data_IF_900299830183
#
_entry.id   IF_900299830183
#
_cell.length_a   1.000
_cell.length_b   1.000
_cell.length_c   1.000
_cell.angle_alpha   90.00
_cell.angle_beta   90.00
_cell.angle_gamma   90.00
#
_symmetry.space_group_name_H-M   'P 1'
#
loop_
_entity.id
_entity.type
_entity.pdbx_description
1 polymer ?
#
# COMPACT_ATOMS: atom_id res chain seq x y z
N UNK A 1 8.40 24.29 -85.82
CA UNK A 1 9.21 23.59 -84.66
C UNK A 1 9.79 24.53 -83.20
N UNK A 2 8.46 25.54 -82.74
CA UNK A 2 8.96 26.65 -81.87
C UNK A 2 8.18 26.69 -80.40
N UNK A 3 6.92 26.08 -80.93
CA UNK A 3 5.54 25.85 -79.47
C UNK A 3 6.15 24.56 -78.47
N UNK A 4 6.45 23.60 -78.91
CA UNK A 4 6.34 22.44 -77.90
C UNK A 4 7.71 22.72 -76.81
N UNK A 5 8.70 23.53 -77.57
CA UNK A 5 9.68 23.42 -76.10
C UNK A 5 9.12 24.25 -75.03
N UNK A 6 7.97 25.35 -75.02
CA UNK A 6 7.65 26.36 -73.96
C UNK A 6 6.36 25.41 -73.46
N UNK A 7 5.75 24.87 -73.81
CA UNK A 7 4.77 24.00 -73.40
C UNK A 7 5.59 22.75 -72.30
N UNK A 8 6.55 21.89 -72.02
CA UNK A 8 7.42 21.19 -72.18
C UNK A 8 7.69 21.88 -70.58
N UNK A 9 8.59 23.26 -70.84
CA UNK A 9 8.76 23.58 -69.59
C UNK A 9 8.24 23.53 -68.55
N UNK A 10 6.73 24.60 -69.01
CA UNK A 10 5.98 24.89 -68.19
C UNK A 10 5.15 23.57 -67.57
N UNK A 11 5.01 22.66 -68.19
CA UNK A 11 4.35 21.32 -67.33
C UNK A 11 5.52 20.95 -66.53
N UNK A 12 6.92 20.49 -66.71
CA UNK A 12 7.41 20.28 -65.48
C UNK A 12 7.87 21.31 -64.18
N UNK A 13 7.98 22.56 -64.60
CA UNK A 13 8.04 23.62 -63.54
C UNK A 13 6.58 23.40 -62.93
N UNK A 14 5.40 23.56 -63.66
CA UNK A 14 4.14 22.77 -62.83
C UNK A 14 3.89 21.79 -61.83
N UNK A 15 5.26 20.61 -62.33
CA UNK A 15 4.85 19.35 -61.90
C UNK A 15 5.30 19.12 -60.50
N UNK A 16 6.88 20.04 -60.38
CA UNK A 16 7.77 20.56 -59.47
C UNK A 16 6.85 21.39 -58.49
N UNK A 17 5.90 22.37 -58.61
CA UNK A 17 5.33 23.14 -57.70
C UNK A 17 4.11 22.32 -57.05
N UNK A 18 3.29 21.35 -57.44
CA UNK A 18 2.38 20.00 -57.20
C UNK A 18 3.33 19.60 -56.30
N UNK A 19 4.71 18.60 -56.67
CA UNK A 19 5.34 17.67 -55.53
C UNK A 19 5.43 18.90 -54.19
N UNK A 20 6.17 19.67 -54.70
CA UNK A 20 6.47 20.53 -53.38
C UNK A 20 5.14 20.60 -52.45
N UNK A 21 3.80 21.08 -53.19
CA UNK A 21 2.61 21.46 -52.58
C UNK A 21 2.29 19.71 -51.45
N UNK A 22 2.15 18.70 -52.36
CA UNK A 22 2.04 17.88 -51.68
C UNK A 22 3.26 17.54 -50.76
N UNK A 23 4.27 17.68 -50.69
CA UNK A 23 4.99 16.86 -49.57
C UNK A 23 4.95 17.98 -48.38
N UNK A 24 4.61 19.61 -48.46
CA UNK A 24 4.29 20.52 -47.48
C UNK A 24 3.61 20.05 -46.74
N UNK A 25 1.96 19.46 -48.01
CA UNK A 25 0.79 19.23 -46.90
C UNK A 25 0.84 17.67 -46.34
N UNK A 26 1.71 17.05 -46.78
CA UNK A 26 2.23 15.67 -45.87
C UNK A 26 2.72 16.07 -44.97
N UNK A 27 3.90 16.62 -45.23
CA UNK A 27 4.44 17.56 -43.42
C UNK A 27 3.71 17.49 -42.81
N UNK A 28 2.68 18.60 -43.15
CA UNK A 28 1.93 19.50 -42.03
C UNK A 28 0.63 18.13 -41.25
N UNK A 29 0.48 17.75 -42.20
CA UNK A 29 -0.84 16.21 -41.67
C UNK A 29 -0.15 15.60 -40.77
N UNK A 30 1.45 14.71 -40.76
CA UNK A 30 1.67 14.20 -40.01
C UNK A 30 2.32 14.97 -38.99
N UNK A 31 2.91 16.01 -38.82
CA UNK A 31 2.90 17.05 -38.00
C UNK A 31 1.28 17.27 -36.93
N UNK A 32 0.21 17.61 -37.74
CA UNK A 32 -0.95 17.56 -36.45
C UNK A 32 -1.27 15.88 -35.87
N UNK A 33 -1.05 15.11 -36.64
CA UNK A 33 -1.43 13.67 -36.11
C UNK A 33 -0.07 13.26 -35.19
N UNK A 34 0.92 13.95 -35.11
CA UNK A 34 2.00 13.50 -34.30
C UNK A 34 1.62 14.45 -32.37
N UNK A 35 1.02 15.90 -32.94
CA UNK A 35 0.99 16.76 -31.77
C UNK A 35 -0.73 16.04 -30.97
N UNK A 36 -1.81 15.78 -31.96
CA UNK A 36 -2.88 15.38 -31.58
C UNK A 36 -2.58 13.49 -30.80
N UNK A 37 -1.86 13.10 -31.59
CA UNK A 37 -1.67 11.48 -30.61
C UNK A 37 -0.30 11.96 -29.19
N UNK A 38 0.04 13.08 -29.11
CA UNK A 38 0.50 14.10 -27.91
C UNK A 38 -0.05 14.17 -26.55
N UNK A 39 -0.83 15.02 -27.19
CA UNK A 39 -2.46 15.42 -26.41
C UNK A 39 -3.42 14.36 -25.77
N UNK A 40 -3.27 13.35 -25.87
CA UNK A 40 -4.13 12.07 -25.77
C UNK A 40 -3.34 10.65 -24.70
N UNK A 41 -2.23 11.08 -24.88
CA UNK A 41 -1.65 10.04 -23.94
C UNK A 41 -1.65 10.51 -22.34
N UNK A 42 -2.80 9.78 -21.51
CA UNK A 42 -3.04 9.94 -20.07
C UNK A 42 -1.78 9.78 -19.83
N UNK A 43 -1.37 10.51 -18.92
CA UNK A 43 0.46 10.18 -18.14
C UNK A 43 -0.02 8.78 -17.64
N UNK A 44 0.72 7.89 -17.75
CA UNK A 44 0.99 6.10 -17.51
C UNK A 44 0.63 7.21 -15.50
N UNK A 45 -0.32 6.75 -15.17
CA UNK A 45 -0.21 6.29 -13.61
C UNK A 45 1.12 6.16 -13.08
N UNK A 46 1.91 7.12 -12.27
CA UNK A 46 3.30 6.49 -11.52
C UNK A 46 3.12 5.79 -10.10
N UNK A 47 3.23 4.54 -10.67
CA UNK A 47 3.25 3.84 -9.18
C UNK A 47 4.66 3.57 -8.12
N UNK A 48 4.65 3.49 -7.25
CA UNK A 48 5.76 3.77 -5.98
C UNK A 48 5.69 2.63 -5.36
N UNK A 49 6.86 1.95 -5.35
CA UNK A 49 7.00 0.71 -4.75
C UNK A 49 7.57 1.02 -3.43
N UNK A 50 6.80 1.13 -2.39
CA UNK A 50 7.14 1.60 -0.84
C UNK A 50 7.83 0.69 0.22
N UNK A 51 9.09 0.31 0.38
CA UNK A 51 9.37 -0.27 1.85
C UNK A 51 9.13 0.42 2.83
N UNK A 52 8.73 -0.23 3.50
CA UNK A 52 8.23 0.80 5.04
C UNK A 52 8.33 -0.07 6.29
N UNK A 53 9.55 -0.72 6.81
CA UNK A 53 9.80 -2.07 7.48
C UNK A 53 9.71 -1.42 8.71
N UNK A 54 9.25 -0.40 9.10
CA UNK A 54 8.82 -0.46 11.19
C UNK A 54 8.36 -1.65 11.39
N UNK A 55 8.91 -2.07 12.58
CA UNK A 55 8.69 -3.08 13.50
C UNK A 55 8.14 -2.62 15.05
N UNK A 56 8.22 -1.25 15.36
CA UNK A 56 8.66 -0.56 16.85
C UNK A 56 6.83 -1.01 17.19
N UNK A 57 5.74 -0.81 16.25
CA UNK A 57 4.69 -0.34 16.92
C UNK A 57 3.87 -1.95 17.36
N UNK A 58 4.27 -3.10 16.85
CA UNK A 58 4.02 -4.68 16.52
C UNK A 58 4.30 -5.41 18.07
N UNK A 59 5.31 -4.86 18.96
CA UNK A 59 5.88 -4.98 20.08
C UNK A 59 5.52 -6.60 20.36
N UNK A 60 6.43 -7.31 19.30
CA UNK A 60 6.47 -8.06 18.74
C UNK A 60 6.97 -9.48 20.32
N UNK A 61 8.00 -8.82 20.55
CA UNK A 61 8.84 -9.96 21.48
C UNK A 61 7.72 -10.36 22.69
N UNK A 62 6.63 -9.58 22.97
CA UNK A 62 5.78 -10.18 23.81
C UNK A 62 5.15 -11.67 23.61
N UNK A 63 4.74 -11.31 21.95
CA UNK A 63 4.10 -12.48 21.56
C UNK A 63 5.03 -13.49 21.15
N UNK A 64 6.37 -13.73 21.16
CA UNK A 64 6.96 -14.89 20.48
C UNK A 64 8.25 -14.83 21.46
N UNK A 65 8.03 -15.43 22.80
CA UNK A 65 8.79 -15.97 23.29
C UNK A 65 9.84 -16.84 23.87
N UNK A 66 9.66 -17.50 22.53
CA UNK A 66 10.83 -18.58 21.90
C UNK A 66 11.68 -18.19 20.87
N UNK A 67 11.81 -16.78 20.70
CA UNK A 67 12.87 -16.31 19.76
C UNK A 67 12.98 -15.01 20.06
N UNK A 68 14.79 -14.84 20.53
CA UNK A 68 15.53 -14.10 21.20
C UNK A 68 14.64 -12.36 21.26
N UNK A 69 14.50 -11.37 22.47
CA UNK A 69 13.52 -10.36 22.29
C UNK A 69 14.27 -9.39 20.97
N UNK A 70 16.03 -10.01 20.82
CA UNK A 70 16.10 -8.87 19.62
C UNK A 70 15.91 -9.56 18.42
N UNK A 71 15.81 -10.43 18.00
CA UNK A 71 15.47 -11.08 16.91
C UNK A 71 13.82 -11.19 16.54
N UNK A 72 12.76 -11.15 17.06
CA UNK A 72 11.41 -11.00 17.38
C UNK A 72 11.50 -9.66 17.17
N UNK A 73 11.64 -8.64 18.16
CA UNK A 73 11.12 -7.47 17.64
C UNK A 73 11.76 -6.86 16.34
N UNK A 74 13.00 -7.05 15.48
CA UNK A 74 12.79 -7.04 14.36
C UNK A 74 12.88 -7.89 13.23
N UNK A 75 11.29 -8.66 13.40
CA UNK A 75 11.20 -10.01 12.83
C UNK A 75 10.85 -9.11 11.71
N UNK A 76 9.55 -7.80 11.88
CA UNK A 76 8.84 -7.31 10.67
C UNK A 76 10.06 -6.42 9.64
N UNK A 77 11.17 -5.97 10.36
CA UNK A 77 11.52 -5.39 9.30
C UNK A 77 12.51 -6.45 8.07
N UNK A 78 13.11 -7.65 9.02
CA UNK A 78 13.26 -8.49 8.05
C UNK A 78 12.10 -9.11 7.21
N UNK A 79 10.47 -9.11 7.57
CA UNK A 79 9.87 -9.58 6.66
C UNK A 79 10.03 -8.65 5.74
N UNK A 80 9.84 -7.30 5.97
CA UNK A 80 9.82 -6.67 4.98
C UNK A 80 10.57 -6.56 3.99
N UNK A 81 11.88 -6.60 4.58
CA UNK A 81 13.03 -6.63 3.18
C UNK A 81 12.89 -8.50 2.29
N UNK A 82 12.07 -9.46 3.34
CA UNK A 82 11.69 -10.53 2.38
C UNK A 82 10.56 -10.13 1.51
N UNK A 83 9.84 -9.75 1.89
CA UNK A 83 8.92 -9.48 0.76
C UNK A 83 9.01 -8.80 -0.63
N UNK A 84 10.14 -7.86 -0.06
CA UNK A 84 10.94 -7.13 -1.49
C UNK A 84 11.58 -8.16 -2.10
N UNK A 85 11.99 -8.72 -2.02
CA UNK A 85 13.15 -9.52 -2.49
C UNK A 85 12.09 -10.70 -3.20
N UNK A 86 11.06 -11.48 -2.67
CA UNK A 86 10.45 -12.41 -3.25
C UNK A 86 9.42 -11.74 -3.89
N UNK A 87 8.93 -10.29 -3.80
CA UNK A 87 7.89 -9.57 -4.87
C UNK A 87 8.19 -9.21 -6.14
N UNK A 88 7.23 -9.65 -7.57
CA UNK A 88 7.68 -9.20 -8.43
C UNK A 88 8.63 -8.56 -8.87
N UNK A 89 9.43 -7.97 -9.53
CA UNK A 89 10.44 -7.34 -9.90
C UNK A 89 9.78 -6.18 -11.21
N UNK A 90 9.29 -5.22 -11.19
CA UNK A 90 8.84 -4.27 -12.53
C UNK A 90 9.65 -3.07 -12.86
N UNK A 91 9.61 -2.50 -14.03
CA UNK A 91 10.03 -0.99 -13.88
C UNK A 91 9.62 0.04 -13.46
N UNK A 92 9.27 -0.28 -11.91
CA UNK A 92 8.72 1.00 -10.81
C UNK A 92 9.67 1.51 -10.02
N UNK A 93 9.85 2.46 -9.47
CA UNK A 93 10.65 3.21 -8.75
C UNK A 93 10.54 2.87 -7.07
N UNK A 94 11.06 2.10 -6.70
CA UNK A 94 11.34 1.28 -5.57
C UNK A 94 11.83 2.36 -4.38
N UNK A 95 11.49 2.58 -3.01
CA UNK A 95 11.48 4.38 -2.09
C UNK A 95 11.96 2.95 -1.07
N UNK A 96 13.05 2.91 0.34
CA UNK A 96 12.66 2.68 1.13
C UNK A 96 12.99 3.57 2.51
N UNK A 97 11.90 3.20 3.48
CA UNK A 97 12.15 4.19 4.71
C UNK A 97 12.87 3.67 5.59
N UNK A 98 14.07 4.89 5.95
CA UNK A 98 14.77 4.84 7.03
C UNK A 98 14.05 4.14 8.09
N UNK A 99 13.96 3.24 9.17
CA UNK A 99 13.87 3.17 10.34
C UNK A 99 15.53 2.57 11.05
N UNK A 100 14.72 2.93 13.05
CA UNK A 100 15.71 2.79 13.56
C UNK A 100 15.69 1.19 13.73
N UNK A 101 16.42 0.47 14.10
CA UNK A 101 16.92 -0.85 14.40
C UNK A 101 17.21 -0.78 15.75
N UNK A 102 16.84 0.14 16.88
CA UNK A 102 17.87 -0.17 17.92
C UNK A 102 16.37 -0.83 18.80
N UNK A 103 16.87 -1.38 19.42
CA UNK A 103 15.47 -2.38 20.19
C UNK A 103 15.48 -1.98 21.84
N UNK A 104 16.19 -0.88 22.14
CA UNK A 104 16.04 0.18 23.69
C UNK A 104 15.17 1.34 23.29
N UNK A 105 14.95 1.88 22.10
CA UNK A 105 14.13 3.22 21.79
C UNK A 105 12.66 2.64 21.82
N UNK A 106 12.00 1.89 23.06
CA UNK A 106 10.70 1.24 23.01
C UNK A 106 9.95 2.10 24.15
N UNK A 107 10.26 3.07 24.32
CA UNK A 107 9.51 3.90 25.77
C UNK A 107 7.82 3.88 25.58
N UNK A 108 7.23 3.59 26.66
CA UNK A 108 5.96 3.86 26.57
C UNK A 108 5.93 5.47 26.77
N UNK A 109 5.04 6.39 25.97
CA UNK A 109 4.93 7.35 25.90
C UNK A 109 3.41 7.88 25.48
N UNK A 110 2.21 8.73 26.20
CA UNK A 110 1.35 8.99 25.62
C UNK A 110 0.70 8.36 25.05
N UNK A 111 0.53 6.51 25.70
CA UNK A 111 0.17 5.52 25.91
C UNK A 111 0.19 4.89 24.59
N UNK A 112 1.53 4.95 23.53
CA UNK A 112 1.97 4.63 22.68
C UNK A 112 3.59 3.93 23.02
N UNK A 113 3.78 2.74 22.96
CA UNK A 113 5.07 1.88 22.65
C UNK A 113 6.01 2.73 21.59
N UNK A 114 7.42 3.22 21.75
CA UNK A 114 8.15 3.80 20.88
C UNK A 114 7.52 4.71 20.16
N UNK A 115 6.56 5.96 20.72
CA UNK A 115 6.32 6.63 19.95
C UNK A 115 7.21 8.14 19.61
N UNK A 116 8.12 7.97 20.20
CA UNK A 116 9.10 9.05 19.01
C UNK A 116 9.40 8.88 18.24
N UNK A 117 10.27 7.07 17.88
CA UNK A 117 10.73 6.63 17.01
C UNK A 117 9.87 6.54 15.57
N UNK A 118 8.32 5.74 16.32
CA UNK A 118 7.00 6.26 15.22
C UNK A 118 7.06 7.15 14.89
N UNK A 119 6.91 8.47 15.58
CA UNK A 119 6.30 9.95 14.92
C UNK A 119 7.65 10.33 14.28
N UNK A 120 8.72 10.41 14.50
CA UNK A 120 9.96 10.43 13.63
C UNK A 120 9.66 9.82 11.97
N UNK A 121 9.68 8.51 12.26
CA UNK A 121 9.34 7.96 11.00
C UNK A 121 8.01 8.21 10.04
N UNK A 122 7.11 8.00 11.17
CA UNK A 122 6.08 8.91 9.89
C UNK A 122 6.50 10.27 9.63
N UNK A 123 7.15 11.43 9.82
CA UNK A 123 7.15 12.41 9.03
C UNK A 123 8.17 11.82 8.15
N UNK A 124 9.32 11.23 8.22
CA UNK A 124 10.47 10.75 6.89
C UNK A 124 9.52 9.69 6.16
N UNK A 125 8.58 9.44 6.31
CA UNK A 125 7.72 8.65 5.03
C UNK A 125 7.11 8.97 4.51
N UNK A 126 6.41 10.41 5.26
CA UNK A 126 5.62 11.29 4.50
C UNK A 126 6.50 12.25 3.39
N UNK A 127 7.28 12.83 3.85
CA UNK A 127 8.60 13.76 3.14
C UNK A 127 8.97 12.91 1.90
N UNK A 128 9.44 11.38 2.19
CA UNK A 128 9.54 10.65 0.83
C UNK A 128 8.34 10.57 -0.15
N UNK A 129 7.16 10.49 0.52
CA UNK A 129 6.55 10.54 -0.74
C UNK A 129 5.50 11.96 -1.13
N UNK A 130 5.96 12.60 -0.92
CA UNK A 130 5.81 13.93 -1.32
C UNK A 130 7.13 14.59 -2.33
N UNK A 131 8.40 14.04 -2.13
CA UNK A 131 8.93 13.99 -2.51
C UNK A 131 9.21 12.93 -4.26
N UNK A 132 8.68 12.22 -3.99
CA UNK A 132 8.22 11.09 -5.10
C UNK A 132 6.94 11.29 -5.84
N UNK A 133 5.68 12.14 -5.45
CA UNK A 133 4.88 12.24 -5.71
C UNK A 133 4.07 11.26 -6.45
N UNK A 134 4.06 10.14 -6.08
CA UNK A 134 3.25 8.98 -6.59
C UNK A 134 1.54 9.19 -7.04
N UNK A 135 1.28 8.11 -7.54
CA UNK A 135 -0.52 8.72 -8.00
C UNK A 135 -0.83 7.10 -7.73
N UNK A 136 -0.22 5.96 -7.39
CA UNK A 136 -0.12 4.66 -6.86
C UNK A 136 1.25 4.33 -5.83
N UNK A 137 0.76 3.87 -4.44
CA UNK A 137 1.62 2.91 -3.73
C UNK A 137 1.09 1.83 -4.23
N UNK A 138 2.55 0.84 -3.64
CA UNK A 138 2.08 -0.62 -2.85
C UNK A 138 3.37 -0.57 -2.10
N UNK A 139 3.12 -0.79 -0.91
CA UNK A 139 3.77 -0.54 0.53
C UNK A 139 3.88 -2.33 0.83
N UNK A 140 4.97 -2.77 0.80
CA UNK A 140 5.65 -3.66 1.36
C UNK A 140 6.37 -3.68 2.59
N UNK A 141 5.63 -4.20 3.89
CA UNK A 141 5.42 -2.95 5.28
C UNK A 141 5.96 -3.99 6.18
N UNK A 142 6.10 -3.84 7.52
CA UNK A 142 6.06 -4.02 8.73
C UNK A 142 4.98 -3.92 9.12
N UNK A 143 4.97 -3.82 10.48
CA UNK A 143 3.26 -3.99 10.93
C UNK A 143 2.35 -3.15 10.49
N UNK A 144 0.94 -3.31 11.03
CA UNK A 144 -0.03 -2.80 9.97
C UNK A 144 0.25 -0.80 9.98
N UNK A 145 0.85 -0.15 11.01
CA UNK A 145 0.39 1.08 10.91
C UNK A 145 1.59 1.84 9.83
N UNK A 146 2.16 1.00 8.77
CA UNK A 146 2.64 1.36 8.03
C UNK A 146 1.65 1.77 6.89
N UNK A 147 0.49 1.52 7.28
CA UNK A 147 -0.56 1.89 6.07
C UNK A 147 -0.73 3.24 6.33
N UNK A 148 -0.65 3.60 7.69
CA UNK A 148 -1.36 5.46 8.00
C UNK A 148 -0.58 6.20 6.90
N UNK A 149 0.52 6.52 7.12
CA UNK A 149 1.08 7.04 5.96
C UNK A 149 0.99 7.42 4.54
N UNK A 150 0.82 5.83 3.71
CA UNK A 150 0.42 5.83 2.18
C UNK A 150 -0.62 6.12 2.17
N UNK A 151 -2.14 5.80 3.27
CA UNK A 151 -3.02 5.91 3.18
C UNK A 151 -3.02 7.39 3.22
N UNK A 152 -3.48 7.79 4.03
CA UNK A 152 -3.64 9.57 4.08
C UNK A 152 -2.93 10.17 3.09
N UNK A 153 -2.27 10.23 2.56
CA UNK A 153 -1.34 10.80 1.72
C UNK A 153 -2.10 10.40 0.28
N UNK A 154 -2.59 9.37 -0.08
CA UNK A 154 -3.56 9.08 -0.91
C UNK A 154 -4.84 9.77 -1.24
N UNK A 155 -5.07 9.76 0.48
CA UNK A 155 -6.27 10.21 0.55
C UNK A 155 -6.25 12.08 0.22
N UNK A 156 -5.36 12.74 0.21
CA UNK A 156 -5.06 13.88 0.65
C UNK A 156 -5.00 14.11 -1.27
N UNK A 157 -4.45 13.00 -2.14
CA UNK A 157 -4.20 13.16 -3.38
C UNK A 157 -5.94 13.23 -3.73
N UNK A 158 -6.83 12.22 -3.63
CA UNK A 158 -7.83 12.02 -3.77
C UNK A 158 -9.22 12.00 -3.30
N UNK A 159 -9.28 13.36 -2.88
CA UNK A 159 -10.47 14.40 -1.55
C UNK A 159 -11.64 13.19 -2.00
N UNK A 160 -11.86 12.70 -1.18
CA UNK A 160 -13.34 12.48 -0.78
C UNK A 160 -13.62 10.81 -1.91
N UNK A 161 -13.17 10.97 -2.50
CA UNK A 161 -12.92 9.44 -4.03
C UNK A 161 -11.96 8.41 -3.57
N UNK A 162 -11.91 7.83 -1.95
CA UNK A 162 -11.09 6.82 -1.73
C UNK A 162 -11.94 6.04 -0.33
N UNK A 163 -11.93 4.52 -0.39
CA UNK A 163 -12.26 3.91 0.43
C UNK A 163 -11.02 2.92 0.72
N UNK A 164 -11.26 2.46 2.23
CA UNK A 164 -10.83 1.71 3.19
C UNK A 164 -10.58 0.14 2.80
N UNK A 165 -10.39 -0.97 2.39
CA UNK A 165 -10.58 -1.97 2.67
C UNK A 165 -9.62 -2.83 3.74
N UNK A 166 -9.84 -3.08 4.44
CA UNK A 166 -8.75 -3.35 5.27
C UNK A 166 -8.97 -5.11 5.75
N UNK A 167 -8.13 -5.90 5.12
CA UNK A 167 -8.21 -7.51 4.89
C UNK A 167 -7.31 -7.74 5.98
N UNK A 168 -8.19 -7.99 7.44
CA UNK A 168 -7.50 -8.33 8.63
C UNK A 168 -8.10 -8.87 9.34
N UNK A 169 -8.18 -10.15 10.41
CA UNK A 169 -8.03 -10.67 11.74
C UNK A 169 -8.96 -9.59 12.45
N UNK A 170 -8.43 -9.01 12.71
CA UNK A 170 -8.40 -7.98 13.92
C UNK A 170 -9.04 -6.22 13.26
N UNK A 171 -9.96 -5.34 13.95
CA UNK A 171 -10.28 -4.17 13.71
C UNK A 171 -9.06 -2.98 13.30
N UNK A 172 -8.06 -3.20 14.17
CA UNK A 172 -6.85 -1.98 14.55
C UNK A 172 -7.66 -0.87 14.76
N UNK A 173 -8.31 -0.66 15.84
CA UNK A 173 -9.56 0.71 16.23
C UNK A 173 -8.38 0.92 17.88
N UNK A 174 -7.70 0.49 18.40
CA UNK A 174 -7.22 0.74 19.67
C UNK A 174 -7.15 2.54 19.56
N UNK A 175 -7.28 2.91 20.73
CA UNK A 175 -6.27 4.42 21.24
C UNK A 175 -5.54 4.54 21.85
N UNK A 176 -4.74 5.45 22.40
CA UNK A 176 -3.67 4.90 23.21
C UNK A 176 -3.86 5.35 25.00
N UNK A 177 -5.11 5.36 24.67
CA UNK A 177 -5.96 5.10 26.51
C UNK A 177 -5.88 4.11 27.05
N UNK A 178 -6.17 3.04 25.59
CA UNK A 178 -6.44 1.08 25.80
C UNK A 178 -5.21 0.66 26.77
N UNK A 179 -5.47 -0.69 27.17
CA UNK A 179 -4.63 -1.14 27.61
C UNK A 179 -3.26 -1.53 26.93
N UNK A 180 -3.54 -2.31 25.54
CA UNK A 180 -2.92 -2.72 25.08
C UNK A 180 -1.91 -0.73 24.17
N UNK A 181 -1.13 -1.14 24.04
CA UNK A 181 0.19 -0.14 23.68
C UNK A 181 0.93 -0.51 22.17
N UNK A 182 0.70 -1.42 21.60
CA UNK A 182 1.05 -1.43 20.05
C UNK A 182 0.33 -0.63 19.63
N UNK A 183 1.53 0.16 18.62
CA UNK A 183 0.40 1.29 17.40
C UNK A 183 0.08 0.68 16.24
N UNK A 184 0.33 -0.73 16.22
CA UNK A 184 -0.15 -1.54 14.87
C UNK A 184 -1.58 -1.78 15.08
N UNK A 185 -2.57 -2.11 16.92
CA UNK A 185 -3.46 -2.31 16.78
C UNK A 185 -4.38 -0.92 16.64
N UNK A 186 -3.64 0.55 16.67
CA UNK A 186 -3.99 1.62 16.25
C UNK A 186 -4.00 2.27 14.95
N UNK A 187 -4.05 1.53 14.00
CA UNK A 187 -3.22 1.84 12.70
C UNK A 187 -5.11 2.40 12.04
N UNK A 188 -5.90 1.61 12.23
CA UNK A 188 -7.08 2.26 11.20
C UNK A 188 -7.54 3.40 11.75
N UNK A 189 -7.67 3.45 13.46
CA UNK A 189 -7.68 5.06 13.48
C UNK A 189 -7.26 5.94 13.93
N UNK A 190 -5.80 5.79 13.49
CA UNK A 190 -4.87 7.08 13.23
C UNK A 190 -5.12 7.38 11.22
N UNK A 191 -5.81 6.14 10.50
CA UNK A 191 -6.24 6.89 9.36
C UNK A 191 -7.68 7.79 9.61
N UNK A 192 -7.88 7.05 10.38
CA UNK A 192 -9.46 8.24 10.61
C UNK A 192 -9.35 9.45 11.37
N UNK A 193 -7.90 9.68 11.87
CA UNK A 193 -7.74 11.14 12.46
C UNK A 193 -8.62 11.02 13.94
N UNK A 194 -8.17 9.57 14.37
CA UNK A 194 -8.16 9.41 15.71
C UNK A 194 -6.61 9.04 16.51
N UNK A 195 -6.73 9.39 17.80
CA UNK A 195 -5.41 9.02 18.75
C UNK A 195 -4.45 9.90 18.54
N UNK A 196 -2.82 9.66 18.76
CA UNK A 196 -2.12 10.47 19.19
C UNK A 196 -1.81 12.13 18.33
N UNK A 197 -2.70 13.28 19.13
CA UNK A 197 -2.83 14.33 18.42
C UNK A 197 -1.32 15.05 17.71
N UNK A 198 -0.39 14.51 18.04
CA UNK A 198 1.15 14.59 17.69
C UNK A 198 1.56 14.15 16.64
N UNK A 199 0.76 12.87 16.52
CA UNK A 199 0.90 11.77 14.70
C UNK A 199 0.12 12.06 13.71
N UNK A 200 -0.91 12.20 14.80
CA UNK A 200 -2.93 12.73 13.40
C UNK A 200 -1.99 13.63 13.04
N UNK A 201 -1.55 14.81 13.44
CA UNK A 201 -1.46 16.42 13.07
C UNK A 201 -0.33 16.37 11.64
N UNK A 202 0.35 15.54 11.78
CA UNK A 202 1.44 15.12 10.76
C UNK A 202 0.85 14.50 9.40
N UNK A 203 0.04 13.89 9.38
CA UNK A 203 -0.88 13.26 8.54
C UNK A 203 -1.72 14.02 7.92
N UNK A 204 -1.75 13.93 6.17
CA UNK A 204 -1.97 15.31 5.01
C UNK A 204 -3.40 15.32 5.17
N UNK A 205 -4.00 14.01 5.11
CA UNK A 205 -5.88 13.87 5.02
C UNK A 205 -6.15 12.22 6.42
N UNK A 206 -7.83 12.56 6.58
CA UNK A 206 -8.26 11.58 7.37
C UNK A 206 -9.32 10.42 5.99
N UNK A 207 -9.44 9.36 6.64
CA UNK A 207 -10.72 9.03 5.94
C UNK A 207 -11.84 9.38 7.03
N UNK A 208 -13.28 9.03 6.48
CA UNK A 208 -14.79 9.17 7.03
C UNK A 208 -14.73 7.71 7.46
N UNK A 209 -15.32 7.57 8.61
CA UNK A 209 -15.23 6.20 8.90
C UNK A 209 -16.36 4.97 8.10
N UNK A 210 -17.18 5.61 7.45
CA UNK A 210 -18.44 5.03 6.67
C UNK A 210 -17.28 4.76 5.39
N UNK A 211 -16.61 4.91 4.92
CA UNK A 211 -15.38 4.76 3.67
C UNK A 211 -14.80 3.43 4.74
N UNK A 212 -14.86 3.02 5.72
CA UNK A 212 -13.70 2.01 5.80
C UNK A 212 -14.46 0.55 6.04
N UNK A 213 -14.02 -0.19 5.25
CA UNK A 213 -14.68 -1.87 5.50
C UNK A 213 -13.59 -2.44 5.73
N UNK A 214 -14.04 -3.85 6.89
CA UNK A 214 -12.62 -4.82 7.60
C UNK A 214 -13.32 -6.17 6.67
N UNK A 215 -12.45 -6.65 6.33
CA UNK A 215 -12.78 -8.57 5.69
C UNK A 215 -12.05 -9.51 6.68
N UNK A 216 -11.99 -10.66 6.89
CA UNK A 216 -11.91 -11.68 7.61
C UNK A 216 -11.63 -11.04 9.08
N UNK A 217 -12.30 -10.37 9.22
CA UNK A 217 -12.65 -9.67 10.81
C UNK A 217 -13.28 -11.15 11.75
N UNK A 218 -12.26 -11.45 12.80
CA UNK A 218 -12.79 -12.59 13.42
C UNK A 218 -12.39 -12.46 14.97
N UNK A 219 -10.95 -11.52 15.47
CA UNK A 219 -10.69 -11.15 16.47
C UNK A 219 -10.68 -10.65 17.43
N UNK A 220 -10.96 -9.82 18.56
CA UNK A 220 -11.39 -8.24 18.86
C UNK A 220 -10.51 -8.41 20.46
N UNK A 221 -9.68 -7.32 20.85
CA UNK A 221 -9.16 -7.09 21.92
C UNK A 221 -10.49 -5.97 22.54
N UNK A 222 -10.41 -6.14 24.09
CA UNK A 222 -11.28 -5.90 24.50
C UNK A 222 -11.60 -4.19 24.59
N UNK A 223 -12.81 -3.66 24.18
CA UNK A 223 -13.25 -2.45 24.08
C UNK A 223 -13.16 -2.62 22.16
N UNK A 224 -12.42 -2.69 21.47
CA UNK A 224 -12.18 -2.99 20.20
C UNK A 224 -13.78 -3.36 19.30
N UNK A 225 -14.91 -4.51 19.74
CA UNK A 225 -15.76 -4.78 19.37
C UNK A 225 -16.87 -3.37 19.42
N UNK A 226 -16.74 -2.95 20.45
CA UNK A 226 -17.66 -1.77 20.87
C UNK A 226 -17.12 -0.21 19.95
N UNK A 227 -16.09 -0.16 20.39
CA UNK A 227 -15.53 0.80 19.33
C UNK A 227 -15.80 0.93 17.75
N UNK A 228 -15.68 -0.08 17.44
CA UNK A 228 -15.58 -1.02 15.71
C UNK A 228 -17.66 -0.11 15.76
N UNK A 229 -18.43 -0.60 16.37
CA UNK A 229 -19.96 -0.28 16.10
C UNK A 229 -19.91 0.88 16.68
N UNK A 230 -19.41 1.95 17.32
CA UNK A 230 -19.65 3.33 17.65
C UNK A 230 -19.06 3.75 16.77
N UNK A 231 -17.97 3.45 15.85
CA UNK A 231 -17.21 4.10 14.56
C UNK A 231 -18.42 3.87 13.43
N UNK A 232 -19.10 2.70 13.21
CA UNK A 232 -19.91 2.08 12.16
C UNK A 232 -19.33 1.51 11.24
N UNK A 233 -17.95 1.00 11.56
CA UNK A 233 -17.05 0.09 10.54
C UNK A 233 -17.73 -1.24 10.47
N UNK A 234 -18.31 -1.37 8.82
CA UNK A 234 -18.53 -2.61 8.89
C UNK A 234 -17.34 -4.12 8.98
N UNK A 235 -17.98 -5.17 9.29
CA UNK A 235 -16.64 -6.32 9.54
C UNK A 235 -17.46 -7.21 8.55
N UNK A 236 -16.92 -8.07 7.60
CA UNK A 236 -17.50 -9.22 7.52
C UNK A 236 -15.89 -10.19 7.72
N UNK A 237 -16.73 -11.37 7.98
CA UNK A 237 -16.13 -12.75 8.63
C UNK A 237 -15.52 -13.20 7.22
N UNK A 238 -14.70 -14.27 7.51
CA UNK A 238 -13.83 -15.09 6.45
C UNK A 238 -14.74 -15.92 5.58
N UNK A 239 -15.99 -16.19 6.27
CA UNK A 239 -16.71 -17.13 5.73
C UNK A 239 -17.99 -16.20 4.74
N UNK A 240 -18.14 -15.00 4.99
CA UNK A 240 -18.97 -14.19 4.00
C UNK A 240 -18.11 -14.15 3.05
N UNK A 241 -17.08 -14.14 2.80
CA UNK A 241 -16.03 -13.85 1.57
C UNK A 241 -15.37 -14.88 0.57
N UNK A 242 -15.95 -16.02 1.50
CA UNK A 242 -15.23 -17.35 1.51
C UNK A 242 -15.55 -17.88 0.12
N UNK A 243 -16.59 -17.87 -0.82
CA UNK A 243 -17.00 -18.18 -2.16
C UNK A 243 -16.95 -17.03 -3.15
N UNK A 244 -17.19 -15.56 -2.60
CA UNK A 244 -17.25 -14.72 -3.69
C UNK A 244 -16.86 -13.08 -2.64
N UNK A 245 -16.64 -12.15 -3.86
CA UNK A 245 -16.78 -10.84 -3.27
C UNK A 245 -18.20 -9.93 -2.88
N UNK A 246 -18.95 -10.21 -3.43
CA UNK A 246 -20.33 -9.69 -3.69
C UNK A 246 -20.48 -8.88 -2.68
N UNK A 247 -20.31 -9.13 -1.23
CA UNK A 247 -20.97 -8.11 0.09
C UNK A 247 -19.52 -6.69 0.06
N UNK A 248 -18.46 -7.33 -0.54
CA UNK A 248 -17.64 -6.06 -0.59
C UNK A 248 -17.99 -5.13 -1.91
N UNK A 249 -18.29 -5.51 -2.62
CA UNK A 249 -18.92 -4.66 -4.22
C UNK A 249 -20.01 -4.14 -3.77
N UNK A 250 -20.97 -4.51 -3.13
CA UNK A 250 -22.14 -4.07 -2.98
C UNK A 250 -21.70 -2.66 -1.89
N UNK A 251 -20.91 -3.23 -0.76
CA UNK A 251 -20.53 -1.87 0.28
C UNK A 251 -19.65 -0.98 -0.58
N UNK A 252 -18.56 -1.01 -1.67
CA UNK A 252 -17.95 -0.10 -2.05
C UNK A 252 -19.16 0.60 -3.30
N UNK A 253 -19.90 0.12 -3.83
CA UNK A 253 -20.85 1.01 -4.65
C UNK A 253 -22.09 1.87 -3.66
N UNK A 254 -22.18 1.43 -2.43
CA UNK A 254 -22.96 2.40 -2.06
C UNK A 254 -22.01 3.49 -1.00
N UNK A 255 -20.56 3.48 -1.14
CA UNK A 255 -19.49 4.57 -0.86
C UNK A 255 -19.58 5.47 -1.75
N UNK A 256 -19.96 5.61 -3.24
CA UNK A 256 -19.93 6.25 -4.23
C UNK A 256 -18.32 6.95 -4.76
N UNK A 257 -17.30 6.18 -4.20
CA UNK A 257 -16.02 6.17 -4.49
C UNK A 257 -15.38 5.37 -6.34
N UNK A 258 -14.68 6.24 -6.13
CA UNK A 258 -14.04 5.71 -7.82
C UNK A 258 -12.80 4.45 -7.26
N UNK A 259 -11.97 5.26 -6.43
CA UNK A 259 -10.58 4.37 -6.09
C UNK A 259 -10.56 3.60 -4.46
N UNK A 260 -10.08 2.91 -4.66
CA UNK A 260 -9.42 2.27 -3.05
C UNK A 260 -7.94 1.64 -2.96
N UNK A 261 -8.03 1.84 -1.34
CA UNK A 261 -6.67 1.31 -0.86
C UNK A 261 -6.98 0.10 0.10
N UNK A 262 -6.07 -0.59 -0.43
CA UNK A 262 -5.97 -2.01 0.36
C UNK A 262 -5.14 -2.27 1.25
N UNK A 263 -5.58 -2.39 2.62
CA UNK A 263 -4.22 -2.94 4.20
C UNK A 263 -4.62 -4.26 3.65
N UNK A 264 -3.48 -5.01 3.47
CA UNK A 264 -3.46 -6.56 3.75
C UNK A 264 -2.62 -7.15 5.24
N UNK A 265 -2.63 -7.40 6.12
CA UNK A 265 -2.75 -8.08 7.31
C UNK A 265 -2.57 -9.38 7.00
N UNK A 266 -1.57 -10.37 7.35
CA UNK A 266 -0.61 -11.24 6.86
C UNK A 266 -1.75 -12.45 7.64
N UNK A 267 -1.68 -12.10 8.74
CA UNK A 267 -2.51 -12.53 10.29
C UNK A 267 -4.53 -12.86 9.77
N UNK A 268 -5.08 -12.10 8.54
CA UNK A 268 -6.07 -12.53 8.36
C UNK A 268 -6.16 -13.94 7.09
N UNK A 269 -4.97 -14.21 6.89
CA UNK A 269 -5.09 -15.81 6.79
C UNK A 269 -5.20 -17.08 7.53
N UNK A 270 -5.91 -18.17 7.28
CA UNK A 270 -5.80 -19.23 7.76
C UNK A 270 -4.40 -20.02 8.08
N UNK A 271 -4.07 -20.21 9.92
CA UNK A 271 -2.69 -20.44 9.72
C UNK A 271 -2.38 -21.87 9.31
N UNK A 272 -3.56 -22.64 8.78
CA UNK A 272 -3.44 -24.30 8.28
C UNK A 272 -3.08 -23.80 6.78
N UNK A 273 -3.45 -23.12 6.08
CA UNK A 273 -2.84 -22.40 5.05
C UNK A 273 -1.54 -21.83 4.92
N UNK A 274 -1.08 -21.03 5.79
CA UNK A 274 0.03 -20.45 6.04
C UNK A 274 0.30 -19.12 7.32
N UNK A 275 1.46 -19.55 8.47
CA UNK A 275 1.70 -18.64 9.51
C UNK A 275 2.42 -17.89 8.89
N UNK A 276 1.84 -16.19 8.28
CA UNK A 276 3.21 -15.77 7.94
C UNK A 276 2.98 -14.21 9.08
N UNK A 277 2.19 -14.28 9.92
CA UNK A 277 2.13 -13.05 11.04
C UNK A 277 2.45 -13.51 12.19
N UNK A 278 2.35 -12.79 12.99
CA UNK A 278 2.82 -12.67 14.47
C UNK A 278 1.45 -13.21 15.31
N UNK A 279 0.19 -12.70 14.75
CA UNK A 279 -1.20 -13.24 15.34
C UNK A 279 -1.54 -14.31 14.43
N UNK A 280 -1.94 -15.35 14.99
CA UNK A 280 -2.21 -16.48 14.60
C UNK A 280 -3.71 -16.95 14.93
N UNK A 281 -4.23 -16.18 14.30
CA UNK A 281 -6.04 -16.78 14.25
C UNK A 281 -6.33 -17.69 13.49
N UNK A 282 -7.38 -18.66 14.20
CA UNK A 282 -7.52 -19.84 13.08
C UNK A 282 -8.95 -19.38 12.72
N UNK A 283 -9.68 -20.25 11.23
CA UNK A 283 -10.87 -19.70 10.80
C UNK A 283 -10.81 -18.63 10.39
N UNK A 284 -9.32 -18.70 9.54
CA UNK A 284 -8.97 -17.42 8.18
C UNK A 284 -9.37 -17.19 7.05
N UNK A 285 -9.18 -16.21 6.45
CA UNK A 285 -9.30 -16.42 5.04
C UNK A 285 -8.22 -17.80 4.15
N UNK A 286 -8.26 -18.65 3.03
CA UNK A 286 -7.27 -19.22 2.59
C UNK A 286 -6.58 -18.47 1.38
N UNK A 287 -5.76 -18.63 1.42
CA UNK A 287 -4.54 -17.56 0.36
C UNK A 287 -5.06 -17.49 -0.92
N UNK A 288 -5.89 -18.19 -1.81
CA UNK A 288 -6.71 -18.09 -2.95
C UNK A 288 -7.79 -17.24 -2.85
N UNK A 289 -8.46 -17.23 -1.73
CA UNK A 289 -9.57 -16.52 -1.17
C UNK A 289 -9.49 -14.72 -1.11
N UNK A 290 -8.19 -14.34 -0.16
CA UNK A 290 -7.62 -13.14 -0.21
C UNK A 290 -6.85 -12.72 -1.36
N UNK A 291 -6.61 -13.70 -2.09
CA UNK A 291 -5.67 -13.07 -3.83
C UNK A 291 -7.34 -12.78 -4.52
N UNK A 292 -8.06 -13.44 -4.63
CA UNK A 292 -9.53 -13.42 -5.27
C UNK A 292 -9.99 -12.04 -5.12
N UNK A 293 -10.28 -11.64 -3.75
CA UNK A 293 -11.04 -10.19 -2.92
C UNK A 293 -9.86 -9.16 -3.33
N UNK A 294 -8.86 -9.23 -3.48
CA UNK A 294 -7.74 -8.04 -4.02
C UNK A 294 -7.77 -7.99 -5.52
N UNK A 295 -8.22 -9.27 -6.12
CA UNK A 295 -8.30 -8.69 -7.47
C UNK A 295 -9.37 -8.55 -8.10
N UNK A 296 -10.64 -9.19 -7.55
CA UNK A 296 -12.44 -9.02 -7.90
C UNK A 296 -12.59 -6.87 -7.63
N UNK A 297 -11.46 -6.59 -6.32
CA UNK A 297 -11.98 -4.88 -6.13
C UNK A 297 -10.87 -4.58 -6.88
N UNK A 298 -9.55 -4.74 -7.51
CA UNK A 298 -9.08 -3.79 -8.60
C UNK A 298 -9.07 -4.30 -10.01
N UNK A 299 -10.26 -5.22 -10.04
CA UNK A 299 -11.16 -5.03 -11.49
C UNK A 299 -11.74 -3.99 -11.74
N UNK A 300 -13.01 -3.60 -10.46
CA UNK A 300 -13.90 -3.06 -11.03
C UNK A 300 -13.37 -1.44 -10.06
N UNK A 301 -12.56 -1.14 -9.41
CA UNK A 301 -12.01 -0.46 -8.63
C UNK A 301 -10.75 0.34 -9.03
N UNK A 302 -10.20 1.79 -9.15
CA UNK A 302 -8.77 1.55 -9.64
C UNK A 302 -8.38 1.96 -7.63
N UNK A 303 -7.32 0.25 -7.88
CA UNK A 303 -6.73 0.45 -6.37
C UNK A 303 -5.61 1.31 -6.68
N UNK A 304 -5.60 2.39 -5.60
CA UNK A 304 -4.36 3.40 -5.93
C UNK A 304 -3.45 3.09 -4.89
N UNK A 305 -3.68 2.09 -3.53
CA UNK A 305 -2.80 1.97 -2.51
C UNK A 305 -3.04 0.14 -1.96
N UNK A 306 -2.14 -0.52 -2.19
CA UNK A 306 -2.02 -1.68 -1.38
C UNK A 306 -0.61 -1.97 -0.80
N UNK A 307 -0.78 -2.17 0.84
CA UNK A 307 0.09 -2.60 1.68
C UNK A 307 -0.53 -3.95 2.41
N UNK A 308 0.82 -5.01 2.13
CA UNK A 308 1.31 -6.26 2.58
C UNK A 308 2.12 -6.04 3.73
N UNK A 309 1.48 -6.31 5.77
CA UNK A 309 1.63 -6.19 6.48
C UNK A 309 1.76 -7.15 7.35
N UNK A 310 2.73 -7.07 8.53
CA UNK A 310 2.62 -8.17 9.57
C UNK A 310 3.61 -9.41 8.62
N UNK A 311 4.72 -9.30 8.37
CA UNK A 311 5.67 -10.33 7.53
C UNK A 311 6.04 -10.72 8.72
N UNK A 312 6.33 -11.85 9.04
CA UNK A 312 7.00 -12.20 10.11
C UNK A 312 7.66 -14.13 9.78
N UNK A 313 8.79 -13.87 9.13
CA UNK A 313 9.52 -14.82 9.07
C UNK A 313 10.30 -15.30 9.96
N UNK A 314 9.49 -16.48 10.89
CA UNK A 314 9.89 -17.05 11.94
C UNK A 314 10.89 -18.21 11.44
N UNK A 315 10.86 -18.83 10.09
CA UNK A 315 11.94 -19.78 9.84
C UNK A 315 13.38 -19.00 9.47
N UNK A 316 13.11 -18.12 8.44
CA UNK A 316 14.44 -17.23 8.42
C UNK A 316 15.00 -16.65 9.45
N UNK A 317 14.20 -16.23 10.70
CA UNK A 317 15.07 -15.78 11.75
C UNK A 317 15.21 -16.84 12.58
N UNK A 318 15.40 -18.44 12.41
CA UNK A 318 15.83 -19.20 13.25
C UNK A 318 16.73 -19.95 12.31
N UNK A 319 16.92 -19.97 10.95
CA UNK A 319 18.03 -20.24 9.71
C UNK A 319 19.19 -19.54 10.90
N UNK A 320 19.05 -17.78 10.34
CA UNK A 320 20.18 -16.73 10.79
C UNK A 320 20.53 -17.02 12.02
N UNK A 321 19.78 -17.11 13.21
CA UNK A 321 20.54 -17.56 14.43
C UNK A 321 21.63 -19.03 14.50
N UNK A 322 20.98 -19.48 13.52
CA UNK A 322 21.51 -21.15 13.45
C UNK A 322 23.37 -20.87 12.75
N UNK A 323 22.70 -19.74 11.93
CA UNK A 323 23.55 -19.26 11.08
C UNK A 323 25.17 -18.56 11.36
N UNK A 324 24.77 -17.97 12.41
CA UNK A 324 25.72 -16.79 13.33
C UNK A 324 26.40 -17.55 13.98
N UNK A 325 26.08 -18.84 14.72
CA UNK A 325 26.70 -19.73 15.31
C UNK A 325 27.69 -21.08 14.49
N UNK A 326 28.08 -21.05 13.34
CA UNK A 326 28.99 -21.87 13.03
C UNK A 326 30.10 -20.96 12.87
N UNK A 327 31.08 -21.88 12.24
CA UNK A 327 32.55 -21.76 12.14
C UNK A 327 32.37 -21.01 11.02
N UNK A 328 33.35 -19.66 10.75
CA UNK A 328 33.84 -19.07 9.57
C UNK A 328 32.63 -18.32 9.00
N UNK A 329 31.18 -18.10 9.52
CA UNK A 329 30.04 -17.42 9.01
C UNK A 329 29.79 -16.59 10.68
N UNK A 330 30.41 -16.67 11.63
CA UNK A 330 30.29 -16.09 12.92
C UNK A 330 31.31 -15.17 13.14
N UNK A 331 32.41 -14.86 12.36
CA UNK A 331 33.78 -13.79 12.52
C UNK A 331 33.40 -12.87 11.38
#
# INVERSE_FOLDING_TARGET
>A
MRYSAIAYFCLKKMRKYLLSVLIIGMTFMNAQEKTTNNENMEKEKSTLRFIYPQWQGGIVDHWMPDIPAEDSSRGYYLGAQLLNYLAPQRDQKTVEVPVSLDINDRAIEKGISARKVILKQTKVALGLLEENNPDKIVTLGGECSVSVVPFTYLASKYPDDVAIVWIDAHPDVNLPYDEYKGYHAMALTACLGLGDEEIISVLPAKFDASKALIVGLRSWDEGMQERQKELGIKGLSPQEVADNSSAIMEWLASTGVSKVVIHFDMDALDPADLIAAVGVEPNGMKIKEAVRVINDVSSQYDLVGLTVAEPMPRVAIKLRNMLDQLPLLKD
#
